data_IF_543201269958
#
_entry.id   IF_543201269958
#
_cell.length_a   1.000
_cell.length_b   1.000
_cell.length_c   1.000
_cell.angle_alpha   90.00
_cell.angle_beta   90.00
_cell.angle_gamma   90.00
#
_symmetry.space_group_name_H-M   'P 1'
#
loop_
_entity.id
_entity.type
_entity.pdbx_description
1 polymer ?
#
# COMPACT_ATOMS: atom_id res chain seq x y z
N UNK A 1 -19.39 -3.91 15.65
CA UNK A 1 -19.64 -4.49 14.06
C UNK A 1 -19.56 -5.64 13.28
N UNK A 2 -19.92 -6.76 13.50
CA UNK A 2 -19.46 -8.03 12.92
C UNK A 2 -20.15 -7.82 11.36
N UNK A 3 -19.21 -8.04 9.93
CA UNK A 3 -19.64 -7.94 8.79
C UNK A 3 -18.89 -8.82 7.99
N UNK A 4 -18.81 -9.74 7.64
CA UNK A 4 -18.43 -10.48 6.60
C UNK A 4 -17.89 -9.21 5.36
N UNK A 5 -17.05 -9.41 5.02
CA UNK A 5 -16.09 -9.07 3.69
C UNK A 5 -17.28 -9.53 2.53
N UNK A 6 -17.20 -7.60 2.09
CA UNK A 6 -18.75 -8.08 0.52
C UNK A 6 -17.92 -8.66 -0.85
N UNK A 7 -16.56 -8.70 -0.21
CA UNK A 7 -15.47 -9.00 -1.21
C UNK A 7 -14.98 -10.66 -1.40
N UNK A 8 -15.31 -11.49 -0.79
CA UNK A 8 -15.20 -12.51 -0.02
C UNK A 8 -16.72 -13.84 -0.44
N UNK A 9 -16.77 -14.56 -1.47
CA UNK A 9 -17.75 -14.66 -1.30
C UNK A 9 -17.95 -16.05 -0.19
N UNK A 10 -19.27 -16.37 0.00
CA UNK A 10 -19.57 -17.33 1.40
C UNK A 10 -20.10 -18.50 0.47
N UNK A 11 -19.90 -19.71 0.38
CA UNK A 11 -19.88 -21.07 -0.01
C UNK A 11 -20.04 -21.90 0.13
N UNK A 12 -21.21 -22.95 0.23
CA UNK A 12 -21.60 -24.26 1.30
C UNK A 12 -20.61 -25.32 0.42
N UNK A 13 -19.58 -25.58 1.49
CA UNK A 13 -18.97 -27.02 1.41
C UNK A 13 -19.51 -28.53 1.35
N UNK A 14 -20.76 -28.29 1.94
CA UNK A 14 -21.64 -29.64 2.66
C UNK A 14 -22.99 -28.85 3.07
N UNK A 15 -23.86 -29.66 3.56
CA UNK A 15 -25.11 -29.73 4.32
C UNK A 15 -25.03 -28.69 5.47
N UNK A 16 -23.66 -28.95 6.28
CA UNK A 16 -23.43 -27.97 7.11
C UNK A 16 -22.04 -27.22 7.46
N UNK A 17 -21.72 -27.13 6.31
CA UNK A 17 -20.15 -26.65 6.39
C UNK A 17 -20.26 -25.10 4.88
N UNK A 18 -19.35 -24.13 5.92
CA UNK A 18 -19.20 -22.88 4.56
C UNK A 18 -17.48 -22.87 4.98
N UNK A 19 -17.76 -21.86 3.85
CA UNK A 19 -16.19 -21.43 3.27
C UNK A 19 -16.29 -19.76 2.57
N UNK A 20 -15.78 -19.16 3.40
CA UNK A 20 -15.23 -17.88 3.28
C UNK A 20 -14.51 -17.54 2.51
N UNK A 21 -14.82 -16.87 1.22
CA UNK A 21 -13.37 -16.79 0.53
C UNK A 21 -12.92 -17.93 -0.73
N UNK A 22 -12.43 -18.16 -1.83
CA UNK A 22 -11.93 -19.57 -2.39
C UNK A 22 -10.11 -19.23 -2.76
N UNK A 23 -9.89 -18.48 -2.94
CA UNK A 23 -8.42 -18.70 -3.68
C UNK A 23 -7.61 -17.11 -2.99
N UNK A 24 -6.97 -17.57 -1.63
CA UNK A 24 -6.89 -18.64 -1.26
C UNK A 24 -8.61 -18.49 0.22
N UNK A 25 -9.15 -19.55 0.83
CA UNK A 25 -10.09 -19.46 1.74
C UNK A 25 -9.70 -19.03 2.66
N UNK A 26 -9.83 -17.81 3.15
CA UNK A 26 -10.05 -17.21 4.37
C UNK A 26 -10.56 -17.33 5.90
N UNK A 27 -12.06 -18.36 6.08
CA UNK A 27 -12.67 -18.87 6.95
C UNK A 27 -13.43 -19.98 6.20
N UNK A 28 -13.08 -20.80 7.56
CA UNK A 28 -14.31 -22.38 7.02
C UNK A 28 -14.67 -22.97 8.44
N UNK A 29 -15.59 -22.83 8.26
CA UNK A 29 -16.93 -23.35 9.57
C UNK A 29 -17.70 -24.17 9.21
N UNK A 30 -17.53 -25.68 10.24
CA UNK A 30 -17.93 -27.04 10.04
C UNK A 30 -19.30 -26.92 11.16
N UNK A 31 -19.89 -27.93 11.16
CA UNK A 31 -20.64 -28.21 12.08
C UNK A 31 -21.50 -27.27 12.08
N UNK A 32 -22.51 -26.99 10.95
CA UNK A 32 -23.50 -25.57 11.39
C UNK A 32 -25.26 -26.03 10.96
N UNK A 33 -25.61 -25.65 12.65
CA UNK A 33 -26.81 -25.84 12.42
C UNK A 33 -27.56 -25.47 11.87
N UNK A 34 -29.01 -26.18 11.35
CA UNK A 34 -29.88 -25.90 10.31
C UNK A 34 -30.44 -24.37 10.39
N UNK A 35 -30.98 -24.46 11.78
CA UNK A 35 -30.97 -23.00 12.68
C UNK A 35 -30.39 -21.40 12.88
N UNK A 36 -29.21 -22.32 12.14
CA UNK A 36 -28.36 -21.48 12.11
C UNK A 36 -28.05 -20.03 10.99
N UNK A 37 -28.80 -20.51 9.64
CA UNK A 37 -28.91 -19.99 8.51
C UNK A 37 -29.21 -18.24 8.57
N UNK A 38 -29.99 -17.83 9.72
CA UNK A 38 -30.99 -16.60 9.38
C UNK A 38 -28.95 -15.49 10.26
N UNK A 39 -28.30 -15.85 11.35
CA UNK A 39 -27.02 -15.58 11.74
C UNK A 39 -26.08 -15.22 10.62
N UNK A 40 -25.86 -16.58 9.83
CA UNK A 40 -25.03 -16.12 8.64
C UNK A 40 -25.05 -15.11 7.57
N UNK A 41 -26.44 -14.79 7.48
CA UNK A 41 -27.68 -13.73 6.70
C UNK A 41 -27.26 -12.68 7.43
N UNK A 42 -27.14 -12.76 8.45
CA UNK A 42 -27.43 -10.76 9.44
C UNK A 42 -25.51 -10.98 9.76
N UNK A 43 -24.59 -11.63 9.72
CA UNK A 43 -23.21 -11.37 9.24
C UNK A 43 -22.93 -10.65 7.92
N UNK A 44 -23.42 -11.75 6.49
CA UNK A 44 -23.40 -10.83 5.42
C UNK A 44 -23.65 -9.37 5.25
N UNK A 45 -25.05 -9.36 5.65
CA UNK A 45 -25.70 -7.77 5.81
C UNK A 45 -25.11 -6.75 6.63
N UNK A 46 -24.41 -7.29 7.71
CA UNK A 46 -23.73 -6.28 9.56
C UNK A 46 -24.51 -6.43 10.05
N UNK A 47 -24.44 -6.80 11.57
CA UNK A 47 -24.93 -7.01 12.79
C UNK A 47 -24.40 -6.23 13.78
N UNK A 48 -24.64 -5.89 14.95
CA UNK A 48 -24.12 -5.80 16.14
C UNK A 48 -23.89 -7.00 16.93
N UNK A 49 -22.79 -7.29 18.00
CA UNK A 49 -22.67 -8.62 18.83
C UNK A 49 -24.15 -8.88 19.47
N UNK A 50 -24.99 -7.68 19.95
CA UNK A 50 -25.59 -7.67 20.75
C UNK A 50 -27.18 -8.38 19.81
N UNK A 51 -27.11 -8.12 18.08
CA UNK A 51 -28.02 -8.73 17.55
C UNK A 51 -27.97 -9.90 17.34
N UNK A 52 -26.91 -10.40 17.09
CA UNK A 52 -26.31 -11.83 16.65
C UNK A 52 -26.75 -12.58 18.36
N UNK A 53 -26.38 -12.01 19.06
CA UNK A 53 -26.85 -12.62 20.30
C UNK A 53 -28.64 -13.16 20.29
N UNK A 54 -29.51 -11.70 20.38
CA UNK A 54 -30.92 -11.97 20.04
C UNK A 54 -30.94 -12.69 18.36
N UNK A 55 -30.42 -12.85 17.98
CA UNK A 55 -31.03 -13.89 16.55
C UNK A 55 -30.92 -15.14 17.41
N UNK A 56 -29.46 -15.74 17.63
CA UNK A 56 -29.34 -16.81 18.45
C UNK A 56 -30.28 -17.35 19.23
N UNK A 57 -30.21 -16.12 20.53
CA UNK A 57 -31.66 -16.69 21.04
C UNK A 57 -33.09 -17.07 20.39
N UNK A 58 -33.47 -16.19 19.21
CA UNK A 58 -34.38 -16.83 18.50
C UNK A 58 -34.87 -18.08 17.89
N UNK A 59 -33.80 -18.70 17.76
CA UNK A 59 -33.62 -19.13 16.71
C UNK A 59 -32.69 -20.98 17.26
N UNK A 60 -32.98 -20.51 18.81
CA UNK A 60 -32.54 -21.87 19.84
C UNK A 60 -31.02 -21.93 19.03
N UNK A 61 -30.00 -21.16 18.85
CA UNK A 61 -28.58 -21.50 18.78
C UNK A 61 -27.78 -21.08 20.29
N UNK A 62 -27.07 -22.04 20.45
CA UNK A 62 -25.92 -22.12 21.73
C UNK A 62 -25.32 -20.36 21.37
N UNK A 63 -25.37 -20.16 22.39
CA UNK A 63 -24.10 -18.79 22.14
C UNK A 63 -22.64 -19.18 22.62
N UNK A 64 -22.23 -19.98 23.23
CA UNK A 64 -20.99 -20.70 22.75
C UNK A 64 -20.86 -21.05 21.44
N UNK A 65 -21.35 -21.65 20.51
CA UNK A 65 -21.04 -21.53 18.99
C UNK A 65 -21.47 -20.21 18.36
N UNK A 66 -22.15 -19.58 19.21
CA UNK A 66 -21.83 -18.12 18.29
C UNK A 66 -20.91 -17.27 18.47
N UNK A 67 -20.11 -17.63 19.61
CA UNK A 67 -18.80 -17.26 19.98
C UNK A 67 -17.80 -17.59 19.01
N UNK A 68 -18.28 -19.28 18.80
CA UNK A 68 -17.13 -19.96 17.87
C UNK A 68 -16.90 -20.00 16.39
N UNK A 69 -18.13 -19.49 15.50
CA UNK A 69 -18.80 -19.09 14.46
C UNK A 69 -17.77 -17.42 14.48
N UNK A 70 -18.25 -16.76 15.40
CA UNK A 70 -17.50 -15.27 15.40
C UNK A 70 -15.63 -15.37 15.16
N UNK A 71 -15.08 -16.57 15.82
CA UNK A 71 -13.75 -16.71 16.20
C UNK A 71 -13.12 -17.16 14.94
N UNK A 72 -14.03 -17.89 14.63
CA UNK A 72 -13.32 -18.97 12.87
C UNK A 72 -13.63 -17.94 11.61
N UNK A 73 -14.47 -16.94 11.86
CA UNK A 73 -14.91 -15.63 10.59
C UNK A 73 -13.66 -14.82 11.36
N UNK A 74 -13.16 -14.87 12.35
CA UNK A 74 -12.35 -13.13 12.11
C UNK A 74 -11.68 -13.05 11.00
N UNK A 75 -11.07 -13.87 10.35
CA UNK A 75 -10.14 -13.44 9.07
C UNK A 75 -10.87 -13.05 7.84
N UNK A 76 -12.15 -13.35 8.11
CA UNK A 76 -12.63 -13.27 6.49
C UNK A 76 -14.05 -11.81 7.27
N UNK A 77 -14.36 -11.29 8.31
CA UNK A 77 -14.61 -9.99 8.89
C UNK A 77 -14.16 -8.42 8.34
N UNK A 78 -15.20 -8.05 8.11
CA UNK A 78 -14.74 -6.19 7.56
C UNK A 78 -14.53 -5.98 9.02
N UNK A 79 -13.10 -4.97 9.39
CA UNK A 79 -13.56 -3.65 10.62
C UNK A 79 -14.11 -2.85 9.00
N UNK A 80 -15.61 -2.06 10.02
CA UNK A 80 -15.88 -1.18 9.65
C UNK A 80 -15.39 0.09 9.64
N UNK A 81 -13.96 0.60 8.98
CA UNK A 81 -13.40 1.61 8.51
C UNK A 81 -13.54 1.55 7.29
N UNK A 82 -14.23 2.24 6.33
CA UNK A 82 -14.19 2.98 5.18
C UNK A 82 -13.08 3.73 5.42
N UNK A 83 -11.59 3.52 4.50
CA UNK A 83 -10.38 4.25 4.69
C UNK A 83 -11.14 5.51 3.76
N UNK A 84 -10.49 6.63 4.33
CA UNK A 84 -10.86 7.77 4.19
C UNK A 84 -10.28 7.86 2.32
N UNK A 85 -10.86 8.65 1.78
CA UNK A 85 -10.22 8.26 0.23
C UNK A 85 -9.29 8.89 -0.07
N UNK A 86 -8.38 8.15 -0.71
CA UNK A 86 -6.63 8.59 -0.88
C UNK A 86 -6.34 9.55 -1.37
N UNK A 87 -6.10 10.81 -1.18
CA UNK A 87 -5.57 11.74 -2.00
C UNK A 87 -3.77 11.69 -2.17
N UNK A 88 -3.28 11.77 -3.03
CA UNK A 88 -2.21 11.69 -3.72
C UNK A 88 -1.59 13.22 -4.03
N UNK A 89 -0.68 13.45 -3.92
CA UNK A 89 -0.49 14.73 -4.57
C UNK A 89 1.42 14.36 -5.56
N UNK A 90 1.02 14.70 -6.90
CA UNK A 90 2.19 14.58 -7.47
C UNK A 90 3.13 15.00 -8.10
N UNK A 91 4.26 14.92 -7.74
CA UNK A 91 5.91 15.88 -8.54
C UNK A 91 6.38 15.27 -9.23
N UNK A 92 6.25 15.61 -10.31
CA UNK A 92 7.08 15.14 -11.51
C UNK A 92 8.19 15.73 -12.46
N UNK A 93 9.11 15.10 -12.73
CA UNK A 93 10.09 15.40 -13.91
C UNK A 93 9.94 14.50 -15.34
N UNK A 94 9.04 13.17 -14.80
CA UNK A 94 8.78 12.21 -15.59
C UNK A 94 7.76 12.47 -16.61
N UNK A 95 7.68 11.87 -18.01
CA UNK A 95 6.41 12.16 -18.84
C UNK A 95 5.15 10.76 -17.94
N UNK A 96 5.96 10.20 -17.43
CA UNK A 96 5.27 9.05 -16.59
C UNK A 96 3.91 9.26 -16.32
N UNK A 97 4.09 10.47 -15.42
CA UNK A 97 2.89 11.59 -14.75
C UNK A 97 1.66 11.62 -15.98
N UNK A 98 1.30 11.71 -17.06
CA UNK A 98 0.31 12.33 -17.61
C UNK A 98 -0.72 10.34 -17.46
N UNK A 99 0.02 9.63 -17.47
CA UNK A 99 -0.37 7.85 -17.10
C UNK A 99 -0.89 7.35 -16.25
N UNK A 100 0.30 8.03 -15.24
CA UNK A 100 -0.81 7.66 -14.05
C UNK A 100 -1.48 8.47 -13.49
N UNK A 101 -1.58 9.82 -13.21
CA UNK A 101 -2.89 10.71 -13.47
C UNK A 101 -4.37 9.87 -13.84
N UNK A 102 -4.30 9.27 -15.49
CA UNK A 102 -5.35 8.59 -16.33
C UNK A 102 -5.48 7.58 -15.26
N UNK A 103 -4.78 6.51 -14.50
CA UNK A 103 -4.89 5.73 -13.69
C UNK A 103 -5.39 5.94 -12.48
N UNK A 104 -5.22 6.76 -12.28
CA UNK A 104 -5.76 7.01 -10.58
C UNK A 104 -6.90 7.79 -10.94
N UNK A 105 -7.38 8.27 -11.83
CA UNK A 105 -9.17 8.44 -12.09
C UNK A 105 -9.51 7.38 -11.95
N UNK A 106 -9.22 6.26 -13.12
CA UNK A 106 -10.09 5.58 -13.30
C UNK A 106 -10.08 4.51 -11.84
N UNK A 107 -9.40 4.34 -10.91
CA UNK A 107 -9.24 3.78 -9.21
C UNK A 107 -10.03 4.71 -8.84
N UNK A 108 -10.72 5.86 -9.24
CA UNK A 108 -11.02 6.86 -8.16
C UNK A 108 -10.23 7.15 -6.93
N UNK A 109 -8.92 7.06 -7.01
CA UNK A 109 -7.93 8.08 -6.32
C UNK A 109 -8.07 9.73 -6.94
N UNK A 110 -7.77 10.60 -5.76
CA UNK A 110 -8.03 11.49 -6.42
C UNK A 110 -6.10 11.93 -6.01
N UNK A 111 -5.71 12.76 -7.17
CA UNK A 111 -4.49 12.86 -7.37
C UNK A 111 -4.14 14.34 -7.96
N UNK A 112 -3.47 15.01 -7.24
CA UNK A 112 -3.17 16.38 -7.12
C UNK A 112 -2.10 16.22 -8.14
N UNK A 113 -1.79 17.18 -8.92
CA UNK A 113 -0.21 17.70 -9.82
C UNK A 113 -0.07 19.54 -10.08
N UNK A 114 0.81 19.50 -9.13
CA UNK A 114 1.02 21.16 -8.87
C UNK A 114 1.25 21.75 -10.04
N UNK A 115 1.07 22.79 -10.59
CA UNK A 115 1.30 23.45 -11.39
C UNK A 115 3.03 23.76 -12.01
N UNK A 116 3.35 24.34 -11.01
CA UNK A 116 4.95 24.42 -10.83
C UNK A 116 5.44 24.15 -9.54
N UNK A 117 6.25 23.06 -9.29
CA UNK A 117 6.88 23.24 -7.80
C UNK A 117 7.93 23.66 -7.53
N UNK A 118 8.13 24.76 -6.80
CA UNK A 118 9.01 25.44 -5.81
C UNK A 118 9.37 24.92 -4.96
N UNK A 119 10.84 26.33 -4.14
CA UNK A 119 11.51 26.13 -2.80
C UNK A 119 10.11 25.93 -1.71
N UNK A 120 9.03 26.86 -1.73
CA UNK A 120 8.14 27.44 -1.29
C UNK A 120 6.83 26.16 -1.48
N UNK A 121 6.83 25.35 -2.17
CA UNK A 121 5.16 24.40 -2.19
C UNK A 121 5.50 24.01 -1.01
N UNK A 122 4.24 23.59 -0.79
CA UNK A 122 3.42 23.07 0.57
C UNK A 122 2.44 21.73 -0.28
N UNK A 123 2.74 20.67 0.08
CA UNK A 123 1.70 19.82 -0.18
C UNK A 123 0.62 20.49 0.14
N UNK A 124 -0.75 19.83 -0.48
CA UNK A 124 -1.90 19.61 -0.11
C UNK A 124 -2.47 18.56 -0.01
N UNK A 125 -1.62 17.32 -0.77
CA UNK A 125 -2.49 16.00 -0.89
C UNK A 125 -1.79 15.21 1.09
N UNK A 126 -2.61 13.93 1.38
CA UNK A 126 -1.86 13.19 2.34
C UNK A 126 -0.61 12.22 2.30
N UNK A 127 0.34 12.27 0.84
CA UNK A 127 1.20 11.42 0.50
C UNK A 127 1.51 11.59 -0.67
N UNK A 128 2.70 12.55 -0.78
CA UNK A 128 3.40 13.11 -1.96
C UNK A 128 3.87 11.78 -2.44
N UNK A 129 3.49 11.63 -3.78
CA UNK A 129 3.85 10.58 -5.12
C UNK A 129 5.63 11.61 -5.83
N UNK A 130 6.60 11.43 -5.59
CA UNK A 130 7.88 11.87 -6.22
C UNK A 130 7.91 10.77 -7.74
N UNK A 131 7.12 11.17 -9.16
CA UNK A 131 7.92 10.49 -10.05
C UNK A 131 8.98 11.07 -10.97
N UNK A 132 9.90 10.30 -11.06
CA UNK A 132 11.29 10.36 -11.45
C UNK A 132 11.78 10.04 -12.83
N UNK A 133 12.65 9.83 -13.29
CA UNK A 133 13.73 8.79 -14.36
C UNK A 133 14.81 8.96 -14.10
N UNK A 134 15.32 8.28 -13.75
CA UNK A 134 16.76 7.73 -13.03
C UNK A 134 16.76 8.03 -11.87
N UNK A 135 16.64 9.42 -11.08
CA UNK A 135 16.75 9.60 -9.89
C UNK A 135 15.36 11.07 -9.20
N UNK A 136 15.20 11.19 -8.52
CA UNK A 136 14.89 11.87 -7.12
C UNK A 136 15.52 12.79 -7.58
N UNK A 137 14.64 14.37 -7.51
CA UNK A 137 15.44 15.78 -6.95
C UNK A 137 15.70 15.75 -5.93
N UNK A 138 17.07 15.58 -5.47
CA UNK A 138 17.65 15.86 -4.01
C UNK A 138 16.37 16.67 -3.29
N UNK A 139 16.54 17.99 -3.66
CA UNK A 139 16.25 19.09 -3.19
C UNK A 139 14.40 18.92 -2.33
N UNK A 140 13.44 17.77 -3.70
CA UNK A 140 12.27 17.59 -3.17
C UNK A 140 12.32 16.46 -1.96
N UNK A 141 13.29 15.46 -1.83
CA UNK A 141 13.24 14.17 -1.11
C UNK A 141 13.56 15.10 0.59
N UNK A 142 14.37 16.46 0.24
CA UNK A 142 14.89 16.79 1.53
C UNK A 142 13.62 17.48 2.05
N UNK A 143 13.04 18.45 1.07
CA UNK A 143 12.44 19.40 1.13
C UNK A 143 11.02 18.63 2.41
N UNK A 144 10.56 17.49 1.62
CA UNK A 144 9.49 16.67 2.31
C UNK A 144 9.89 16.10 3.63
N UNK A 145 11.13 15.67 3.85
CA UNK A 145 11.50 14.84 5.12
C UNK A 145 11.52 15.91 6.10
N UNK A 146 12.11 17.50 5.87
CA UNK A 146 12.52 18.47 6.72
C UNK A 146 10.82 18.92 7.49
N UNK A 147 9.66 18.60 6.37
CA UNK A 147 8.48 19.40 6.44
C UNK A 147 7.71 18.54 6.76
N UNK A 148 8.17 17.12 7.22
CA UNK A 148 7.52 15.94 8.03
C UNK A 148 6.04 15.62 7.35
N UNK A 149 6.46 15.49 5.56
CA UNK A 149 5.51 15.12 4.90
C UNK A 149 5.92 13.68 4.00
N UNK A 150 4.65 12.82 4.31
CA UNK A 150 4.61 11.55 3.89
C UNK A 150 5.02 11.16 1.83
N UNK A 151 6.37 10.44 2.00
CA UNK A 151 6.21 10.68 0.72
C UNK A 151 6.45 9.10 0.11
N UNK A 152 6.59 9.30 -1.10
CA UNK A 152 6.92 7.66 -2.17
C UNK A 152 7.53 7.70 -3.53
N UNK A 153 8.47 7.83 -3.84
CA UNK A 153 9.21 7.40 -4.79
C UNK A 153 9.20 6.50 -5.81
N UNK A 154 8.45 7.12 -7.41
CA UNK A 154 8.52 5.74 -8.40
C UNK A 154 9.93 6.28 -9.46
N UNK A 155 10.57 5.41 -9.57
CA UNK A 155 11.83 6.09 -10.39
C UNK A 155 11.89 5.08 -11.56
N UNK A 156 11.56 5.38 -12.79
CA UNK A 156 12.06 4.64 -14.09
C UNK A 156 13.62 5.17 -14.51
N UNK A 157 13.74 3.63 -15.06
CA UNK A 157 15.27 3.80 -15.60
C UNK A 157 15.68 3.21 -16.32
N UNK A 158 16.58 2.50 -16.85
CA UNK A 158 16.31 1.80 -18.33
C UNK A 158 15.63 0.53 -18.65
N UNK A 159 16.36 -0.37 -17.31
CA UNK A 159 15.83 -1.73 -17.00
C UNK A 159 14.66 -1.82 -16.12
N UNK A 160 14.90 -0.60 -15.18
CA UNK A 160 14.17 -0.99 -14.26
C UNK A 160 13.00 -0.29 -13.18
N UNK A 161 12.19 -0.34 -12.73
CA UNK A 161 11.36 0.61 -12.25
C UNK A 161 11.44 0.37 -10.73
N UNK A 162 11.43 1.32 -10.24
CA UNK A 162 11.37 1.21 -8.49
C UNK A 162 10.41 2.02 -7.82
N UNK A 163 9.82 1.18 -6.79
CA UNK A 163 8.46 2.20 -6.32
C UNK A 163 8.77 1.92 -4.64
N UNK A 164 8.83 2.79 -4.37
CA UNK A 164 9.09 3.16 -2.38
C UNK A 164 10.59 3.32 -2.58
N UNK A 165 10.61 3.20 -1.15
CA UNK A 165 10.47 2.99 0.04
C UNK A 165 8.80 3.90 0.11
N UNK A 166 7.65 3.96 1.01
CA UNK A 166 7.00 4.80 1.87
C UNK A 166 8.03 5.45 2.59
N UNK A 167 7.89 6.66 2.47
CA UNK A 167 8.97 7.23 3.76
C UNK A 167 7.88 8.25 4.04
N UNK A 168 8.07 7.70 5.88
CA UNK A 168 7.54 8.96 6.83
C UNK A 168 8.47 9.25 7.64
N UNK A 169 8.33 10.30 7.27
CA UNK A 169 9.83 10.92 8.07
C UNK A 169 9.92 10.91 9.57
N UNK A 170 11.44 10.42 9.70
CA UNK A 170 12.32 9.96 11.47
C UNK A 170 11.21 8.48 11.61
N UNK A 171 10.60 7.96 11.16
CA UNK A 171 10.30 6.59 11.18
C UNK A 171 10.44 5.42 10.44
N UNK A 172 10.97 5.59 8.69
CA UNK A 172 11.02 5.06 7.94
C UNK A 172 12.52 5.34 7.54
N UNK A 173 13.25 4.45 6.70
CA UNK A 173 14.44 5.22 6.16
C UNK A 173 14.58 5.84 4.77
N UNK A 174 14.65 7.45 4.99
CA UNK A 174 14.88 8.18 3.93
C UNK A 174 15.13 7.90 2.59
N UNK A 175 14.78 8.77 1.79
CA UNK A 175 15.72 8.88 0.31
C UNK A 175 17.19 8.65 0.07
N UNK A 176 17.70 10.12 1.24
CA UNK A 176 18.84 10.04 1.57
C UNK A 176 19.63 9.06 2.52
N UNK A 177 18.91 7.77 2.46
CA UNK A 177 19.32 6.64 2.99
C UNK A 177 19.73 5.30 1.92
N UNK A 178 18.52 5.82 0.85
CA UNK A 178 18.68 4.77 -0.45
C UNK A 178 19.75 5.33 -1.21
N UNK A 179 19.86 6.75 -1.51
CA UNK A 179 20.99 7.19 -2.80
C UNK A 179 22.39 7.35 -1.97
N UNK A 180 22.67 6.90 -0.35
CA UNK A 180 23.60 6.90 0.27
C UNK A 180 24.01 5.07 -0.11
N UNK A 181 23.21 4.19 -0.14
CA UNK A 181 23.68 3.05 -0.33
C UNK A 181 23.62 2.69 -1.86
N UNK A 182 23.31 3.67 -2.71
CA UNK A 182 23.29 3.93 -3.80
C UNK A 182 24.95 3.75 -4.29
N UNK A 183 25.13 4.88 -3.80
CA UNK A 183 26.57 5.45 -3.88
C UNK A 183 27.76 4.56 -3.61
N UNK A 184 27.37 3.70 -2.43
CA UNK A 184 28.29 2.91 -2.06
C UNK A 184 28.25 1.67 -2.89
N UNK A 185 27.61 1.30 -3.20
CA UNK A 185 27.29 -0.07 -4.32
C UNK A 185 28.05 0.60 -5.78
N UNK A 186 27.79 1.27 -6.14
CA UNK A 186 28.26 2.12 -7.18
C UNK A 186 29.56 3.30 -7.89
N UNK A 187 30.41 2.55 -8.01
CA UNK A 187 31.43 3.49 -7.79
C UNK A 187 31.88 4.29 -9.09
N UNK A 188 31.55 5.78 -9.06
CA UNK A 188 31.34 7.15 -10.06
C UNK A 188 29.94 7.48 -10.16
N UNK A 189 29.31 6.94 -8.94
CA UNK A 189 27.60 7.23 -9.31
C UNK A 189 26.95 8.55 -9.09
N UNK A 190 28.01 9.99 -8.18
CA UNK A 190 27.92 11.28 -8.75
C UNK A 190 28.36 11.28 -10.32
N UNK A 191 28.88 11.14 -11.01
CA UNK A 191 29.61 11.45 -12.15
C UNK A 191 28.14 11.01 -12.90
N UNK A 192 28.31 9.62 -12.95
CA UNK A 192 26.85 8.63 -13.27
C UNK A 192 25.28 9.76 -13.30
N UNK A 193 25.28 9.97 -12.61
CA UNK A 193 24.04 10.70 -12.11
C UNK A 193 23.77 11.78 -12.25
N UNK A 194 25.24 13.24 -12.87
CA UNK A 194 24.79 14.29 -13.33
C UNK A 194 24.66 14.03 -14.83
N UNK A 195 24.92 12.86 -15.21
CA UNK A 195 24.65 13.01 -16.52
C UNK A 195 23.50 12.06 -17.20
N UNK A 196 22.81 11.40 -15.99
CA UNK A 196 21.58 11.06 -16.09
C UNK A 196 20.37 12.11 -15.98
N UNK A 197 20.52 13.52 -15.60
CA UNK A 197 20.03 14.61 -15.23
C UNK A 197 19.37 15.09 -16.23
N UNK A 198 17.76 14.94 -16.22
CA UNK A 198 17.22 15.83 -17.53
C UNK A 198 16.83 14.46 -18.88
N UNK A 199 17.52 12.94 -18.15
CA UNK A 199 17.03 12.29 -19.26
C UNK A 199 15.83 11.59 -18.95
N UNK A 200 15.01 11.11 -20.09
CA UNK A 200 14.18 10.22 -19.92
C UNK A 200 14.18 9.07 -19.98
N UNK A 201 13.15 8.24 -19.25
CA UNK A 201 13.28 6.58 -19.45
C UNK A 201 13.05 6.36 -20.63
N UNK A 202 13.50 4.80 -20.85
CA UNK A 202 12.74 4.41 -22.83
C UNK A 202 11.80 3.57 -21.73
N UNK A 203 11.09 3.13 -20.52
CA UNK A 203 10.24 2.60 -19.63
C UNK A 203 8.64 3.12 -19.36
N UNK A 204 8.64 4.40 -20.30
CA UNK A 204 7.25 5.47 -20.03
C UNK A 204 5.85 4.41 -20.49
N UNK A 205 5.93 3.11 -20.63
CA UNK A 205 4.96 2.51 -21.57
C UNK A 205 3.73 1.94 -20.95
N UNK A 206 2.37 2.09 -21.36
CA UNK A 206 1.45 1.65 -20.87
C UNK A 206 1.17 0.63 -20.01
N UNK A 207 2.23 -0.27 -19.69
CA UNK A 207 1.89 -1.77 -18.75
C UNK A 207 2.88 -1.11 -17.80
N UNK A 208 4.15 -0.78 -18.04
CA UNK A 208 5.07 -0.34 -17.20
C UNK A 208 4.13 0.71 -16.14
N UNK A 209 4.05 1.73 -17.02
CA UNK A 209 3.18 2.65 -16.07
C UNK A 209 1.76 1.89 -15.26
N UNK A 210 1.23 1.26 -15.63
CA UNK A 210 0.10 0.43 -15.08
C UNK A 210 0.47 -0.79 -13.81
N UNK A 211 2.09 -1.37 -13.86
CA UNK A 211 2.69 -1.85 -12.93
C UNK A 211 3.08 -1.06 -12.00
N UNK A 212 3.72 0.04 -12.35
CA UNK A 212 3.86 1.01 -11.28
C UNK A 212 3.23 1.45 -10.47
N UNK A 213 1.92 2.15 -10.98
CA UNK A 213 0.66 2.38 -10.09
C UNK A 213 -0.04 1.32 -9.14
N UNK A 214 0.18 -0.20 -9.82
CA UNK A 214 -0.28 -1.05 -8.95
C UNK A 214 0.89 -1.58 -7.55
N UNK A 215 2.07 -1.47 -7.70
CA UNK A 215 2.69 -1.45 -6.93
C UNK A 215 2.75 -0.19 -5.86
N UNK A 216 2.52 1.05 -5.99
CA UNK A 216 2.39 2.00 -5.33
C UNK A 216 0.88 2.16 -4.69
N UNK A 217 0.15 1.31 -5.06
CA UNK A 217 -1.19 1.14 -4.08
C UNK A 217 -0.82 0.16 -3.25
N UNK A 218 -0.14 -1.35 -3.34
CA UNK A 218 0.38 -1.98 -2.34
C UNK A 218 0.86 -1.47 -1.60
N UNK A 219 2.02 -0.89 -1.93
CA UNK A 219 2.95 -0.25 -0.71
C UNK A 219 2.10 1.04 0.15
N UNK A 220 0.76 1.68 -0.51
CA UNK A 220 0.00 2.43 0.70
C UNK A 220 -1.37 1.57 1.28
N UNK A 221 -1.54 0.70 0.83
CA UNK A 221 -2.17 -0.60 2.06
C UNK A 221 -1.58 -0.38 2.81
N UNK A 222 -2.46 -1.24 4.38
CA UNK A 222 -2.18 -1.17 5.57
C UNK A 222 -1.08 -2.42 6.15
N UNK A 223 0.06 -1.86 5.95
CA UNK A 223 0.45 -3.52 6.19
C UNK A 223 1.48 -3.87 4.62
N UNK A 224 1.35 -2.76 3.85
CA UNK A 224 1.77 -2.63 2.53
C UNK A 224 3.74 -2.23 2.74
N UNK A 225 4.65 -2.87 2.35
CA UNK A 225 5.88 -2.37 2.19
C UNK A 225 6.24 -2.83 3.45
N UNK A 226 5.55 -3.74 4.22
CA UNK A 226 6.30 -4.12 5.54
C UNK A 226 6.32 -5.86 4.78
N UNK A 227 7.57 -6.15 4.77
CA UNK A 227 8.08 -7.26 4.30
C UNK A 227 9.77 -7.82 4.15
N UNK A 228 10.48 -7.15 5.13
CA UNK A 228 11.79 -7.10 5.35
C UNK A 228 12.10 -7.53 6.86
N UNK A 229 13.03 -8.07 7.37
CA UNK A 229 13.40 -8.22 8.36
C UNK A 229 13.35 -6.79 9.29
N UNK A 230 13.48 -5.99 8.56
CA UNK A 230 13.28 -4.18 9.36
C UNK A 230 12.17 -3.88 9.11
N UNK A 231 10.99 -4.39 8.47
CA UNK A 231 9.68 -3.75 8.50
C UNK A 231 9.80 -3.13 6.83
N UNK A 232 10.63 -2.20 6.49
CA UNK A 232 10.70 -1.31 4.85
C UNK A 232 11.11 -2.25 3.98
N UNK A 233 10.56 -1.84 2.66
CA UNK A 233 10.88 -2.66 1.61
C UNK A 233 10.82 -1.07 0.65
N UNK A 234 10.84 -1.51 -0.46
CA UNK A 234 11.07 -0.93 -1.88
C UNK A 234 10.21 -2.11 -3.15
N UNK A 235 9.55 -2.00 -4.07
CA UNK A 235 9.42 -2.77 -5.11
C UNK A 235 10.29 -2.44 -6.12
N UNK A 236 10.84 -3.35 -7.36
CA UNK A 236 11.74 -3.43 -8.24
C UNK A 236 10.91 -4.42 -9.29
N UNK A 237 11.01 -3.69 -10.31
CA UNK A 237 10.02 -4.29 -11.20
C UNK A 237 10.89 -3.91 -12.77
N UNK A 238 11.30 -5.38 -13.14
CA UNK A 238 11.98 -5.50 -14.64
C UNK A 238 11.41 -5.93 -15.67
N UNK A 239 10.68 -5.00 -16.42
CA UNK A 239 9.95 -5.26 -17.26
C UNK A 239 9.96 -6.68 -18.82
N UNK A 240 11.57 -6.49 -18.82
CA UNK A 240 12.13 -7.70 -20.29
C UNK A 240 11.72 -8.74 -19.22
N UNK A 241 11.84 -8.97 -18.02
CA UNK A 241 11.97 -10.64 -17.38
C UNK A 241 10.67 -10.90 -16.85
N UNK A 242 9.73 -9.52 -16.79
CA UNK A 242 8.57 -9.72 -15.96
C UNK A 242 8.07 -10.38 -14.59
N UNK A 243 9.36 -9.65 -14.07
CA UNK A 243 10.02 -9.57 -12.28
C UNK A 243 9.38 -8.71 -11.64
N UNK A 244 9.00 -9.10 -10.57
CA UNK A 244 9.03 -8.29 -9.20
C UNK A 244 9.88 -8.62 -7.82
N UNK A 245 10.38 -7.87 -7.72
CA UNK A 245 11.25 -8.22 -6.60
C UNK A 245 11.14 -7.29 -5.22
N UNK A 246 10.71 -7.49 -3.66
CA UNK A 246 10.59 -6.65 -2.76
C UNK A 246 11.86 -6.77 -2.35
N UNK A 247 12.86 -5.37 -2.31
CA UNK A 247 14.26 -4.83 -1.46
C UNK A 247 13.74 -4.59 -0.44
N UNK A 248 15.01 -5.12 0.70
CA UNK A 248 14.77 -4.52 2.22
C UNK A 248 15.55 -3.02 2.06
N UNK A 249 14.64 -2.21 2.55
CA UNK A 249 15.41 -1.07 2.61
C UNK A 249 15.58 -0.51 4.58
N UNK A 250 17.19 -0.37 4.51
CA UNK A 250 17.88 0.28 5.86
C UNK A 250 18.26 1.32 6.25
N UNK A 251 17.96 2.13 7.38
CA UNK A 251 18.66 3.40 7.74
C UNK A 251 20.09 3.43 7.43
N UNK A 252 20.57 4.00 6.94
CA UNK A 252 21.80 4.10 6.79
C UNK A 252 22.88 4.65 7.54
N UNK A 253 23.96 4.07 8.07
CA UNK A 253 24.39 4.69 9.03
C UNK A 253 25.06 6.32 9.70
N UNK A 254 25.23 6.90 8.32
CA UNK A 254 25.73 8.29 8.15
C UNK A 254 24.55 9.16 7.82
N UNK A 255 23.32 8.90 8.04
CA UNK A 255 21.93 9.50 7.86
C UNK A 255 21.37 10.27 9.34
N UNK A 256 20.90 10.97 9.39
CA UNK A 256 20.71 11.56 10.56
C UNK A 256 19.34 11.75 10.68
N UNK A 257 18.47 11.02 9.51
CA UNK A 257 17.10 11.33 9.28
C UNK A 257 16.01 10.50 10.81
N UNK A 258 17.05 9.78 11.81
CA UNK A 258 16.09 9.05 12.81
C UNK A 258 16.61 10.32 14.10
N UNK A 259 16.96 11.27 13.45
CA UNK A 259 16.93 12.30 14.33
C UNK A 259 16.29 13.52 14.89
N UNK A 260 15.58 13.74 13.39
CA UNK A 260 15.33 14.75 13.14
C UNK A 260 13.78 15.02 13.99
N UNK A 261 13.18 13.81 14.78
CA UNK A 261 12.01 14.07 15.73
C UNK A 261 12.19 13.88 17.39
N UNK A 262 13.79 13.20 17.25
CA UNK A 262 13.80 13.22 18.44
C UNK A 262 13.88 14.09 19.39
N UNK A 263 13.07 15.46 19.38
CA UNK A 263 13.33 16.78 19.89
C UNK A 263 12.16 17.61 20.40
N UNK A 264 11.00 16.80 20.03
CA UNK A 264 9.07 16.75 20.60
C UNK A 264 9.20 16.59 21.62
#
# INVERSE_FOLDING_TARGET
>A
MYRLSANLPVVWTSATSIQVGIDPPRAHVDHIPDTAAPLLHALAEGTPASGLAMLARHHQVSQDWVEHLVAQLEPALTTTHTPDPLRLEAWSTSRAITGMVGLARQCGVEVIVPQAITWDTVPTGDTVVLIADYLVHPHWADQLSRDNIVHVPIVFSDQTITVGPLVTPGQTPCLVCVESRRRENMVGWLEVSSQLWGQQSPLHTAPNIGTAWALLLMLLTPGGGQGGANGFTRAAFRPEQGTITWQPVDFHPRCSCRGIHASQ
#
